data_IF_058130941196
#
_entry.id   IF_058130941196
#
_cell.length_a   1.000
_cell.length_b   1.000
_cell.length_c   1.000
_cell.angle_alpha   90.00
_cell.angle_beta   90.00
_cell.angle_gamma   90.00
#
_symmetry.space_group_name_H-M   'P 1'
#
loop_
_entity.id
_entity.type
_entity.pdbx_description
1 polymer ?
#
# COMPACT_ATOMS: atom_id res chain seq x y z
N UNK A 1 6.99 -13.61 11.25
CA UNK A 1 7.37 -13.42 12.25
C UNK A 1 8.45 -11.86 12.27
N UNK A 2 9.42 -12.23 11.38
CA UNK A 2 10.56 -10.99 11.00
C UNK A 2 9.94 -9.95 10.17
N UNK A 3 8.53 -10.21 9.70
CA UNK A 3 7.90 -9.09 8.58
C UNK A 3 7.57 -7.86 9.93
N UNK A 4 6.35 -8.67 10.35
CA UNK A 4 5.86 -7.81 11.62
C UNK A 4 6.60 -6.85 12.30
N UNK A 5 7.83 -7.35 12.82
CA UNK A 5 9.24 -6.71 13.87
C UNK A 5 9.20 -5.79 13.06
N UNK A 6 10.13 -6.02 11.85
CA UNK A 6 10.77 -4.92 11.34
C UNK A 6 9.54 -3.98 11.08
N UNK A 7 8.22 -4.14 10.62
CA UNK A 7 7.16 -3.22 10.44
C UNK A 7 6.95 -2.15 11.50
N UNK A 8 6.55 -3.52 12.35
CA UNK A 8 6.55 -2.33 14.04
C UNK A 8 7.67 -1.31 14.32
N UNK A 9 9.15 -1.34 13.57
CA UNK A 9 10.44 -1.16 14.05
C UNK A 9 10.38 0.31 12.94
N UNK A 10 9.34 0.36 11.87
CA UNK A 10 9.42 1.30 11.07
C UNK A 10 8.57 2.12 11.05
N UNK A 11 7.45 2.03 11.75
CA UNK A 11 6.18 2.21 11.72
C UNK A 11 6.12 3.04 13.33
N UNK A 12 6.97 2.59 14.26
CA UNK A 12 6.77 3.34 15.50
C UNK A 12 7.86 3.80 15.78
N UNK A 13 8.98 4.27 14.51
CA UNK A 13 9.92 4.71 14.80
C UNK A 13 9.95 6.49 14.85
N UNK A 14 10.47 7.09 15.89
CA UNK A 14 10.04 8.44 16.10
C UNK A 14 10.64 9.10 14.82
N UNK A 15 11.45 8.60 13.93
CA UNK A 15 12.07 9.13 12.45
C UNK A 15 12.06 7.89 11.61
N UNK A 16 11.34 8.10 9.98
CA UNK A 16 11.49 7.62 9.19
C UNK A 16 13.29 6.76 8.83
N UNK A 17 14.11 5.66 8.77
CA UNK A 17 14.86 5.86 8.29
C UNK A 17 15.25 4.77 7.42
N UNK A 18 15.66 5.51 6.62
CA UNK A 18 15.95 4.83 5.24
C UNK A 18 16.15 3.04 5.14
N UNK A 19 17.21 3.04 6.64
CA UNK A 19 18.17 1.68 6.32
C UNK A 19 17.00 0.75 7.25
N UNK A 20 16.03 1.06 7.80
CA UNK A 20 15.35 0.71 7.85
C UNK A 20 13.88 0.15 7.06
N UNK A 21 13.75 0.70 6.29
CA UNK A 21 13.14 0.73 4.51
C UNK A 21 13.53 0.16 4.39
N UNK A 22 14.78 -0.43 3.98
CA UNK A 22 15.23 -1.47 3.13
C UNK A 22 15.34 -2.36 3.77
N UNK A 23 16.04 -2.82 5.26
CA UNK A 23 15.80 -3.99 5.68
C UNK A 23 14.41 -4.68 5.71
N UNK A 24 13.50 -3.88 5.82
CA UNK A 24 12.02 -4.23 5.63
C UNK A 24 11.25 -4.43 4.29
N UNK A 25 11.74 -3.52 3.23
CA UNK A 25 11.09 -4.09 2.34
C UNK A 25 12.29 -5.52 1.55
N UNK A 26 13.27 -5.29 1.77
CA UNK A 26 14.05 -6.80 1.44
C UNK A 26 13.49 -8.41 1.84
N UNK A 27 12.88 -7.59 3.40
CA UNK A 27 12.07 -9.10 4.13
C UNK A 27 10.91 -9.44 3.55
N UNK A 28 9.79 -8.44 2.76
CA UNK A 28 8.99 -8.41 1.95
C UNK A 28 8.98 -8.98 0.64
N UNK A 29 10.24 -8.72 -0.09
CA UNK A 29 10.19 -9.08 -1.05
C UNK A 29 10.29 -10.68 -1.08
N UNK A 30 11.02 -11.18 0.08
CA UNK A 30 11.34 -12.98 0.11
C UNK A 30 10.11 -13.51 0.30
N UNK A 31 9.33 -13.14 0.94
CA UNK A 31 7.66 -13.32 1.38
C UNK A 31 6.70 -13.20 0.08
N UNK A 32 6.96 -12.84 -1.07
CA UNK A 32 5.83 -12.32 -1.79
C UNK A 32 4.88 -13.97 -2.32
N UNK A 33 5.77 -14.83 -2.19
CA UNK A 33 4.65 -16.61 -1.95
C UNK A 33 3.33 -15.99 -0.66
N UNK A 34 3.75 -14.99 0.03
CA UNK A 34 2.44 -14.82 1.41
C UNK A 34 2.23 -13.82 1.24
N UNK A 35 2.07 -13.25 0.14
CA UNK A 35 1.11 -11.55 -0.19
C UNK A 35 0.08 -11.28 0.80
N UNK A 36 -1.13 -12.65 0.53
CA UNK A 36 -1.89 -12.11 1.29
C UNK A 36 -1.90 -12.16 2.71
N UNK A 37 -0.86 -12.78 3.26
CA UNK A 37 -0.72 -12.68 4.84
C UNK A 37 -0.03 -11.14 4.95
N UNK A 38 1.27 -10.70 4.11
CA UNK A 38 1.70 -9.16 4.14
C UNK A 38 0.44 -8.33 3.98
N UNK A 39 -0.67 -8.15 3.17
CA UNK A 39 -0.91 -6.95 2.83
C UNK A 39 -1.81 -6.98 4.12
N UNK A 40 -2.38 -7.98 4.41
CA UNK A 40 -3.40 -8.52 5.74
C UNK A 40 -2.50 -7.63 7.01
N UNK A 41 -1.53 -8.01 7.10
CA UNK A 41 -0.79 -7.06 8.33
C UNK A 41 -0.27 -5.95 8.42
N UNK A 42 0.12 -5.66 6.84
CA UNK A 42 0.53 -3.92 6.43
C UNK A 42 -0.72 -3.26 6.88
N UNK A 43 -2.46 -3.52 6.02
CA UNK A 43 -3.39 -3.05 6.62
C UNK A 43 -4.13 -2.80 7.84
N UNK A 44 -4.11 -4.13 8.78
CA UNK A 44 -4.42 -3.91 10.20
C UNK A 44 -3.53 -3.37 10.81
N UNK A 45 -1.94 -3.09 10.46
CA UNK A 45 -1.51 -2.57 11.55
C UNK A 45 -1.28 -0.85 11.29
N UNK A 46 -1.93 -0.29 9.81
CA UNK A 46 -2.09 0.60 9.64
C UNK A 46 -3.30 1.13 10.05
N UNK A 47 -4.65 0.46 10.19
CA UNK A 47 -5.90 1.01 10.90
C UNK A 47 -5.27 0.42 12.15
N UNK A 48 -4.70 0.30 13.22
CA UNK A 48 -4.43 0.00 14.44
C UNK A 48 -3.58 0.92 14.81
N UNK A 49 -2.46 2.22 14.18
CA UNK A 49 -1.42 3.49 14.25
C UNK A 49 -2.52 4.68 14.59
N UNK A 50 -1.88 5.29 15.52
CA UNK A 50 -2.03 6.72 15.87
C UNK A 50 -2.10 7.42 14.72
N UNK A 51 -2.37 8.55 14.41
CA UNK A 51 -2.56 9.58 13.61
C UNK A 51 -1.20 9.59 13.33
N UNK A 52 -0.02 10.10 14.02
CA UNK A 52 1.27 10.60 13.56
C UNK A 52 1.86 9.47 12.73
N UNK A 53 2.02 8.14 13.19
CA UNK A 53 2.36 7.06 12.88
C UNK A 53 1.73 6.23 11.40
N UNK A 54 0.98 6.94 11.40
CA UNK A 54 0.08 6.58 9.85
C UNK A 54 0.72 7.25 8.44
N UNK A 55 1.37 7.77 8.48
CA UNK A 55 2.52 8.52 7.87
C UNK A 55 3.60 7.59 7.20
N UNK A 56 4.13 6.87 8.24
CA UNK A 56 4.92 6.30 8.15
C UNK A 56 4.72 4.88 7.52
N UNK A 57 3.46 4.23 7.51
CA UNK A 57 2.62 3.32 7.42
C UNK A 57 2.35 3.60 5.67
N UNK A 58 1.92 5.19 5.57
CA UNK A 58 1.92 5.15 4.10
C UNK A 58 3.01 5.37 3.44
N UNK A 59 4.37 5.65 3.75
CA UNK A 59 5.40 5.40 3.14
C UNK A 59 6.08 3.58 2.76
N UNK A 60 5.51 2.96 3.64
CA UNK A 60 6.06 1.65 3.70
C UNK A 60 5.18 1.06 2.47
N UNK A 61 3.84 1.38 2.84
CA UNK A 61 2.82 0.84 1.28
C UNK A 61 3.71 1.49 -0.27
N UNK A 62 3.97 2.57 -0.10
CA UNK A 62 4.48 3.19 -1.25
C UNK A 62 6.04 2.68 -1.10
N UNK A 63 6.69 2.13 -0.91
CA UNK A 63 8.18 1.55 -0.63
C UNK A 63 7.84 0.11 -1.33
N UNK A 64 6.97 -0.84 -0.61
CA UNK A 64 6.52 -2.18 -1.59
C UNK A 64 6.36 -2.05 -2.38
N UNK A 65 5.14 -1.13 -3.07
CA UNK A 65 4.41 -1.21 -3.76
C UNK A 65 5.45 -0.92 -5.00
N UNK A 66 6.68 0.27 -5.27
CA UNK A 66 7.26 0.29 -6.02
C UNK A 66 8.43 -0.51 -6.04
N UNK A 67 8.66 -1.34 -5.23
CA UNK A 67 10.08 -2.44 -5.05
C UNK A 67 8.74 -3.36 -6.20
N UNK A 68 8.04 -4.15 -5.40
CA UNK A 68 7.25 -5.23 -6.09
C UNK A 68 7.03 -4.45 -7.79
N UNK A 69 6.77 -3.68 -7.80
CA UNK A 69 6.68 -3.15 -9.77
C UNK A 69 7.24 -3.21 -10.22
N UNK A 70 9.00 -2.88 -10.05
CA UNK A 70 10.22 -3.13 -10.04
C UNK A 70 10.02 -4.26 -11.13
N UNK A 71 10.12 -5.54 -9.43
CA UNK A 71 10.43 -6.98 -10.08
C UNK A 71 9.32 -7.16 -10.93
N UNK A 72 8.09 -6.85 -11.05
CA UNK A 72 7.11 -7.19 -12.14
C UNK A 72 7.71 -6.94 -13.49
N UNK A 73 8.06 -5.73 -13.60
CA UNK A 73 8.77 -5.50 -15.29
C UNK A 73 9.91 -6.15 -15.11
N UNK A 74 10.86 -6.39 -14.42
CA UNK A 74 12.00 -6.68 -14.41
C UNK A 74 12.11 -8.56 -15.02
N UNK A 75 11.23 -9.36 -14.22
CA UNK A 75 10.84 -10.77 -14.34
C UNK A 75 9.49 -11.09 -15.42
N UNK A 76 9.00 -9.64 -15.71
CA UNK A 76 7.49 -10.09 -16.54
C UNK A 76 6.85 -10.98 -15.83
N UNK A 77 6.40 -10.74 -14.67
CA UNK A 77 5.50 -11.59 -13.66
C UNK A 77 4.19 -11.50 -13.77
N UNK A 78 3.21 -12.65 -13.81
CA UNK A 78 1.67 -12.22 -14.28
C UNK A 78 1.22 -12.46 -12.76
N UNK A 79 -0.40 -12.03 -12.85
CA UNK A 79 -1.13 -12.31 -11.54
C UNK A 79 -1.70 -13.41 -11.73
N UNK A 80 -1.23 -14.12 -12.74
CA UNK A 80 -1.85 -15.56 -13.30
C UNK A 80 -1.27 -16.76 -12.19
N UNK A 81 -0.43 -16.33 -11.52
CA UNK A 81 0.45 -17.76 -10.71
C UNK A 81 -0.73 -17.81 -9.65
N UNK A 82 -0.68 -19.24 -9.26
CA UNK A 82 -1.62 -20.24 -8.02
C UNK A 82 -0.77 -19.72 -6.78
N UNK A 83 0.70 -19.79 -6.55
CA UNK A 83 1.15 -19.07 -5.24
C UNK A 83 1.06 -18.08 -5.45
N UNK A 84 1.32 -16.87 -4.79
CA UNK A 84 1.88 -15.33 -4.53
C UNK A 84 2.99 -15.17 -4.87
N UNK A 85 3.15 -14.04 -5.34
CA UNK A 85 4.46 -13.09 -6.26
C UNK A 85 4.43 -11.42 -6.33
N UNK A 86 5.17 -10.97 -7.13
CA UNK A 86 5.04 -9.57 -6.42
C UNK A 86 3.70 -8.75 -7.84
N UNK A 87 3.26 -9.09 -8.35
CA UNK A 87 2.09 -8.76 -9.54
C UNK A 87 0.69 -9.30 -8.52
N UNK A 88 0.52 -10.35 -7.73
CA UNK A 88 -0.54 -10.79 -7.12
C UNK A 88 -0.69 -9.48 -5.64
N UNK A 89 0.60 -9.77 -5.52
CA UNK A 89 1.27 -8.65 -3.96
C UNK A 89 0.51 -7.13 -4.76
N UNK A 90 0.95 -6.37 -6.06
CA UNK A 90 -0.29 -5.17 -6.29
C UNK A 90 -1.11 -5.35 -6.46
N UNK A 91 -1.93 -6.43 -7.00
CA UNK A 91 -3.33 -6.60 -7.20
C UNK A 91 -4.01 -6.18 -5.50
N UNK A 92 -3.49 -6.95 -4.40
CA UNK A 92 -4.38 -7.16 -3.13
C UNK A 92 -3.78 -5.75 -2.64
N UNK A 93 -2.61 -5.05 -2.90
CA UNK A 93 -2.68 -3.59 -2.18
C UNK A 93 -3.78 -2.74 -2.53
N UNK A 94 -3.66 -3.21 -4.21
CA UNK A 94 -4.78 -2.63 -4.96
C UNK A 94 -6.05 -2.27 -3.92
N UNK A 95 -6.11 -3.94 -3.75
CA UNK A 95 -7.78 -4.15 -3.13
C UNK A 95 -7.81 -3.17 -1.88
N UNK A 96 -6.86 -2.70 -1.12
CA UNK A 96 -6.55 -1.89 0.67
C UNK A 96 -6.50 -0.24 0.08
N UNK A 97 -6.40 0.33 -1.00
CA UNK A 97 -5.63 1.18 -1.09
C UNK A 97 -6.24 2.58 -0.76
N UNK A 98 -7.88 2.42 -1.11
CA UNK A 98 -8.80 3.00 -1.20
C UNK A 98 -9.30 3.44 0.10
N UNK A 99 -9.25 2.50 1.15
CA UNK A 99 -9.53 2.31 2.33
C UNK A 99 -8.49 2.90 3.03
N UNK A 100 -7.29 2.95 2.81
CA UNK A 100 -5.77 3.38 3.21
C UNK A 100 -5.92 4.91 3.06
N UNK A 101 -6.04 5.75 1.61
CA UNK A 101 -6.64 6.40 1.81
C UNK A 101 -8.01 7.33 1.84
N UNK A 102 -8.77 6.77 1.96
CA UNK A 102 -9.61 7.69 3.28
C UNK A 102 -9.37 7.45 4.67
N UNK A 103 -8.71 6.42 5.07
CA UNK A 103 -8.63 6.87 6.44
C UNK A 103 -6.92 7.91 6.85
N UNK A 104 -6.13 7.87 6.00
CA UNK A 104 -5.17 9.05 5.80
C UNK A 104 -5.99 10.09 5.62
N UNK A 105 -6.88 10.55 5.43
CA UNK A 105 -7.67 11.78 5.01
C UNK A 105 -8.70 12.06 6.29
N UNK A 106 -9.29 11.41 6.55
CA UNK A 106 -10.25 11.16 7.92
C UNK A 106 -9.34 11.61 9.10
N UNK A 107 -8.56 10.26 9.38
CA UNK A 107 -7.56 9.90 11.05
C UNK A 107 -6.22 10.12 10.59
N UNK A 108 -5.56 11.23 9.75
CA UNK A 108 -4.19 10.85 9.68
C UNK A 108 -3.83 12.50 10.09
N UNK A 109 -2.46 13.02 10.39
CA UNK A 109 -2.39 13.99 11.17
C UNK A 109 -1.89 15.27 10.23
N UNK A 110 -2.23 16.48 10.62
CA UNK A 110 -2.05 17.60 10.08
C UNK A 110 -1.30 17.37 8.80
N UNK A 111 -1.62 17.77 7.48
CA UNK A 111 -0.65 17.69 6.28
C UNK A 111 -0.89 16.01 5.45
N UNK A 112 -1.46 15.42 6.39
CA UNK A 112 -1.67 13.70 5.91
C UNK A 112 -2.31 13.97 4.56
N UNK A 113 -3.10 14.47 4.24
CA UNK A 113 -3.85 14.90 2.60
C UNK A 113 -2.42 15.10 1.81
N UNK A 114 -1.97 16.16 1.86
CA UNK A 114 -0.81 16.87 1.04
C UNK A 114 0.41 15.26 0.79
N UNK A 115 0.67 14.67 1.62
CA UNK A 115 1.70 13.50 1.53
C UNK A 115 1.08 12.42 0.77
N UNK A 116 -0.32 12.04 1.31
CA UNK A 116 -1.04 11.01 0.60
C UNK A 116 -1.12 11.44 -1.23
N UNK A 117 -1.40 12.46 -1.66
CA UNK A 117 -1.59 13.63 -2.39
C UNK A 117 -0.14 13.28 -3.32
N UNK A 118 1.47 13.59 -2.89
CA UNK A 118 2.56 13.62 -3.25
C UNK A 118 2.43 11.82 -3.16
N UNK A 119 2.38 10.87 -2.99
CA UNK A 119 2.72 9.43 -2.63
C UNK A 119 1.83 8.77 -4.08
N UNK A 120 0.51 9.71 -4.16
CA UNK A 120 -0.24 8.97 -4.93
C UNK A 120 0.19 9.41 -6.47
N UNK A 121 0.86 10.97 -6.44
CA UNK A 121 1.45 11.59 -7.78
C UNK A 121 2.88 10.87 -8.21
N UNK A 122 3.51 9.90 -7.11
CA UNK A 122 4.37 10.06 -7.32
C UNK A 122 3.93 7.93 -8.08
N UNK A 123 2.93 7.67 -7.69
CA UNK A 123 2.78 6.26 -8.37
C UNK A 123 2.06 6.59 -9.90
N UNK A 124 1.32 7.53 -10.30
CA UNK A 124 0.92 8.02 -11.75
C UNK A 124 2.32 8.01 -12.69
N UNK A 125 3.15 8.85 -12.17
CA UNK A 125 4.49 9.24 -12.78
C UNK A 125 5.44 8.03 -13.12
N UNK A 126 5.27 7.01 -11.99
CA UNK A 126 6.12 5.57 -12.35
C UNK A 126 4.95 4.05 -12.62
N UNK A 127 3.99 4.75 -13.05
CA UNK A 127 2.77 3.65 -13.22
C UNK A 127 3.02 2.52 -12.73
N UNK A 128 2.85 2.46 -11.41
CA UNK A 128 3.00 1.81 -10.37
C UNK A 128 1.64 0.56 -9.94
N UNK A 129 0.46 1.41 -10.54
CA UNK A 129 -0.50 0.79 -10.58
C UNK A 129 -1.31 0.84 -11.58
N UNK A 130 -2.47 0.42 -12.52
CA UNK A 130 -3.06 0.14 -13.43
C UNK A 130 -3.73 1.69 -13.76
N UNK A 131 -4.04 2.27 -14.42
CA UNK A 131 -4.93 3.35 -14.95
C UNK A 131 -5.75 3.62 -13.97
N UNK A 132 -6.66 2.48 -14.35
CA UNK A 132 -8.26 2.06 -13.63
C UNK A 132 -8.06 2.35 -11.67
N UNK A 133 -7.19 1.79 -11.19
CA UNK A 133 -6.27 1.36 -9.96
C UNK A 133 -6.47 3.44 -9.52
N UNK A 134 -6.07 4.18 -10.42
CA UNK A 134 -5.39 5.39 -10.07
C UNK A 134 -6.25 6.81 -10.40
N UNK A 135 -7.09 6.25 -10.95
CA UNK A 135 -8.56 6.95 -11.25
C UNK A 135 -9.41 7.16 -9.97
N UNK A 136 -9.83 5.92 -9.60
CA UNK A 136 -10.10 5.19 -8.37
C UNK A 136 -9.52 6.17 -7.06
N UNK A 137 -8.32 6.13 -6.80
CA UNK A 137 -7.98 7.01 -6.02
C UNK A 137 -7.68 8.53 -6.17
N UNK A 138 -7.82 9.13 -7.47
CA UNK A 138 -7.80 10.58 -7.76
C UNK A 138 -9.06 11.01 -7.06
N UNK A 139 -10.40 10.42 -7.18
CA UNK A 139 -11.46 10.97 -6.57
C UNK A 139 -11.23 10.59 -5.51
N UNK A 140 -11.00 10.10 -4.60
CA UNK A 140 -11.12 10.14 -3.15
C UNK A 140 -9.49 11.15 -2.81
N UNK A 141 -8.57 11.25 -3.53
CA UNK A 141 -7.81 12.29 -2.94
C UNK A 141 -7.91 14.03 -3.20
N UNK A 142 -8.72 14.14 -4.51
CA UNK A 142 -9.37 15.23 -4.99
C UNK A 142 -10.67 15.87 -3.96
N UNK A 143 -10.96 14.75 -3.31
CA UNK A 143 -12.48 15.02 -2.68
C UNK A 143 -13.78 15.45 -3.81
N UNK A 144 -13.60 14.74 -5.13
CA UNK A 144 -14.85 14.69 -5.76
C UNK A 144 -15.95 13.86 -5.05
N UNK A 145 -16.91 14.62 -4.21
CA UNK A 145 -18.32 13.92 -3.72
C UNK A 145 -19.07 13.31 -5.35
N UNK A 146 -18.62 11.93 -5.14
CA UNK A 146 -19.47 11.14 -6.22
C UNK A 146 -20.30 10.68 -5.02
N UNK A 147 -21.77 11.07 -4.95
CA UNK A 147 -22.75 9.47 -4.47
C UNK A 147 -23.29 9.27 -5.54
N UNK A 148 -23.32 7.72 -4.91
CA UNK A 148 -23.88 6.52 -5.64
C UNK A 148 -22.70 5.81 -6.57
N UNK A 149 -21.75 5.87 -6.14
CA UNK A 149 -21.20 4.04 -6.52
C UNK A 149 -21.16 2.82 -5.49
N UNK A 150 -22.71 2.66 -5.01
CA UNK A 150 -22.49 1.82 -4.16
C UNK A 150 -22.12 0.38 -4.62
N UNK A 151 -21.93 -0.47 -4.05
CA UNK A 151 -21.75 -1.68 -3.88
C UNK A 151 -20.43 -2.80 -5.35
N UNK A 152 -20.25 -3.22 -4.53
CA UNK A 152 -19.34 -4.62 -4.48
C UNK A 152 -17.99 -4.40 -5.37
N UNK A 153 -17.41 -4.50 -4.79
CA UNK A 153 -15.48 -4.63 -4.43
C UNK A 153 -14.74 -5.88 -3.34
N UNK A 154 -15.82 -5.49 -2.06
CA UNK A 154 -15.07 -6.03 -0.91
C UNK A 154 -15.46 -7.83 -0.98
N UNK A 155 -15.87 -8.55 -1.78
CA UNK A 155 -16.44 -9.85 -2.39
C UNK A 155 -14.98 -10.58 -3.50
N UNK A 156 -14.24 -9.92 -3.91
CA UNK A 156 -13.49 -10.50 -5.07
C UNK A 156 -12.30 -10.59 -4.70
N UNK A 157 -11.47 -10.60 -3.81
CA UNK A 157 -10.05 -10.53 -3.53
C UNK A 157 -9.57 -11.31 -2.11
N UNK A 158 -10.67 -12.01 -1.45
CA UNK A 158 -10.88 -13.36 -0.87
C UNK A 158 -10.73 -14.26 -1.20
N UNK A 159 -10.06 -15.46 -1.69
CA UNK A 159 -10.18 -17.05 -1.76
C UNK A 159 -8.40 -17.66 -1.78
#
# INVERSE_FOLDING_TARGET
QDFDTALNEVVQAKRLSQSKMTKLTEVAMKLMDQDTQLVSTMYRTHKSLSATSKISSLYVFDALARAARQQVIKHNLSERHTTGNCATFLLKVAGVLEGLFQDMLTAGPPGAKEKTKKIYDIWVKGCTFPPVILSRLSDIVLGKDKGAYHACLCAKYFF
#
